data_IF_927671601848
#
_entry.id   IF_927671601848
#
_cell.length_a   1.000
_cell.length_b   1.000
_cell.length_c   1.000
_cell.angle_alpha   90.00
_cell.angle_beta   90.00
_cell.angle_gamma   90.00
#
_symmetry.space_group_name_H-M   'P 1'
#
loop_
_entity.id
_entity.type
_entity.pdbx_description
1 polymer ?
#
# COMPACT_ATOMS: atom_id res chain seq x y z
N UNK A 1 68.00 -30.85 46.24
CA UNK A 1 68.09 -32.30 46.02
C UNK A 1 67.68 -33.15 47.24
N UNK A 2 66.37 -32.74 47.98
CA UNK A 2 66.00 -33.17 49.21
C UNK A 2 64.28 -33.33 49.29
N UNK A 3 63.82 -32.87 48.47
CA UNK A 3 62.11 -32.63 47.96
C UNK A 3 61.72 -34.25 47.39
N UNK A 4 62.58 -34.84 46.57
CA UNK A 4 61.92 -35.68 45.68
C UNK A 4 62.21 -37.03 46.77
N UNK A 5 62.76 -36.82 47.45
CA UNK A 5 63.05 -38.06 48.45
C UNK A 5 61.75 -38.56 49.43
N UNK A 6 60.86 -37.32 49.61
CA UNK A 6 59.72 -37.78 50.60
C UNK A 6 58.64 -37.79 49.82
N UNK A 7 58.37 -37.52 48.51
CA UNK A 7 56.74 -38.13 47.26
C UNK A 7 57.27 -39.43 47.11
N UNK A 8 58.00 -40.11 47.88
CA UNK A 8 58.19 -41.89 47.31
C UNK A 8 57.95 -42.64 48.43
N UNK A 9 57.28 -42.06 50.20
CA UNK A 9 56.22 -42.79 50.50
C UNK A 9 55.39 -42.79 50.12
N UNK A 10 54.47 -44.08 50.16
CA UNK A 10 53.36 -45.02 49.79
C UNK A 10 51.98 -43.86 50.72
N UNK A 11 52.41 -43.75 51.73
CA UNK A 11 51.31 -42.86 52.90
C UNK A 11 51.41 -41.70 51.86
N UNK A 12 52.09 -40.56 51.83
CA UNK A 12 52.19 -39.28 51.12
C UNK A 12 51.79 -39.07 49.74
N UNK A 13 52.27 -40.14 48.93
CA UNK A 13 51.49 -40.12 47.55
C UNK A 13 49.57 -40.75 47.73
N UNK A 14 49.06 -41.09 48.42
CA UNK A 14 47.44 -41.40 48.92
C UNK A 14 47.24 -40.19 48.96
N UNK A 15 47.79 -39.55 50.27
CA UNK A 15 47.02 -38.08 50.85
C UNK A 15 47.10 -37.18 49.37
N UNK A 16 48.47 -37.27 48.39
CA UNK A 16 48.28 -36.59 47.57
C UNK A 16 47.23 -36.57 46.71
N UNK A 17 46.68 -37.82 46.00
CA UNK A 17 45.83 -38.88 45.78
C UNK A 17 44.31 -37.97 46.16
N UNK A 18 44.19 -38.15 47.60
CA UNK A 18 43.00 -37.51 48.57
C UNK A 18 42.46 -36.07 47.91
N UNK A 19 43.83 -35.71 48.16
CA UNK A 19 43.48 -33.81 47.96
C UNK A 19 43.76 -33.59 46.65
N UNK A 20 43.70 -33.93 45.48
CA UNK A 20 43.51 -33.70 43.91
C UNK A 20 42.34 -34.11 43.71
N UNK A 21 41.87 -35.39 44.53
CA UNK A 21 40.43 -35.68 44.44
C UNK A 21 39.76 -34.89 44.53
N UNK A 22 39.65 -34.03 45.81
CA UNK A 22 38.48 -33.36 46.06
C UNK A 22 38.50 -32.00 45.61
N UNK A 23 39.65 -31.16 44.97
CA UNK A 23 40.13 -30.47 44.23
C UNK A 23 38.91 -30.42 43.16
N UNK A 24 39.16 -31.78 42.62
CA UNK A 24 38.26 -32.00 41.39
C UNK A 24 37.00 -31.85 41.90
N UNK A 25 36.35 -32.27 42.76
CA UNK A 25 34.97 -32.48 43.37
C UNK A 25 34.96 -31.18 43.52
N UNK A 26 35.43 -30.25 43.77
CA UNK A 26 34.95 -29.40 44.56
C UNK A 26 34.85 -27.81 42.86
N UNK A 27 35.96 -28.64 42.62
CA UNK A 27 35.64 -27.62 40.88
C UNK A 27 34.80 -27.83 40.37
N UNK A 28 34.45 -29.88 39.98
CA UNK A 28 33.18 -30.05 39.26
C UNK A 28 31.81 -29.29 39.86
N UNK A 29 31.47 -29.46 41.06
CA UNK A 29 30.73 -28.53 41.79
C UNK A 29 30.40 -27.40 40.96
N UNK A 30 31.09 -26.69 41.57
CA UNK A 30 30.82 -25.32 40.68
C UNK A 30 30.67 -25.09 39.54
N UNK A 31 31.34 -26.14 38.51
CA UNK A 31 31.28 -25.85 36.96
C UNK A 31 29.51 -26.00 36.93
N UNK A 32 28.97 -27.20 37.31
CA UNK A 32 27.59 -28.26 37.51
C UNK A 32 26.63 -26.31 37.93
N UNK A 33 26.98 -26.10 38.99
CA UNK A 33 26.20 -24.88 39.62
C UNK A 33 26.19 -23.48 38.55
N UNK A 34 27.27 -23.09 38.03
CA UNK A 34 27.34 -22.26 36.61
C UNK A 34 26.26 -22.75 35.98
N UNK A 35 26.45 -24.27 35.84
CA UNK A 35 26.02 -24.40 34.42
C UNK A 35 24.15 -24.79 34.42
N UNK A 36 23.74 -25.30 36.00
CA UNK A 36 22.72 -24.98 36.08
C UNK A 36 21.67 -23.59 36.25
N UNK A 37 22.34 -22.76 37.06
CA UNK A 37 22.13 -21.01 36.45
C UNK A 37 21.77 -20.44 35.36
N UNK A 38 22.99 -21.04 34.74
CA UNK A 38 22.57 -20.30 32.50
C UNK A 38 21.53 -21.20 31.97
N UNK A 39 21.43 -22.12 32.44
CA UNK A 39 20.49 -23.37 31.98
C UNK A 39 18.69 -22.71 32.39
N UNK A 40 19.09 -22.01 34.17
CA UNK A 40 17.68 -21.63 34.41
C UNK A 40 17.65 -20.14 33.88
N UNK A 41 18.35 -19.29 33.90
CA UNK A 41 18.33 -17.50 33.18
C UNK A 41 18.17 -17.96 31.68
N UNK A 42 18.58 -19.32 31.26
CA UNK A 42 17.92 -19.30 29.45
C UNK A 42 16.26 -19.40 29.67
N UNK A 43 15.61 -20.43 31.00
CA UNK A 43 14.95 -21.34 30.40
C UNK A 43 13.66 -19.94 30.90
N UNK A 44 14.37 -18.75 31.51
CA UNK A 44 13.45 -17.20 32.02
C UNK A 44 13.60 -16.29 30.74
N UNK A 45 14.37 -16.95 29.55
CA UNK A 45 14.64 -15.73 28.32
C UNK A 45 13.89 -16.51 26.98
N UNK A 46 13.91 -18.07 27.42
CA UNK A 46 13.63 -18.87 25.84
C UNK A 46 12.32 -18.94 26.03
N UNK A 47 11.71 -19.15 27.24
CA UNK A 47 9.84 -19.50 27.52
C UNK A 47 8.83 -18.33 26.75
N UNK A 48 9.54 -16.95 26.60
CA UNK A 48 8.56 -15.90 25.88
C UNK A 48 8.37 -16.09 24.79
N UNK A 49 9.62 -16.80 23.67
CA UNK A 49 10.08 -16.08 22.50
C UNK A 49 9.48 -17.61 21.62
N UNK A 50 8.91 -18.88 22.73
CA UNK A 50 8.13 -20.20 22.25
C UNK A 50 6.90 -19.56 21.97
N UNK A 51 6.38 -18.91 22.64
CA UNK A 51 4.92 -18.96 22.84
C UNK A 51 4.43 -17.51 21.58
N UNK A 52 5.66 -17.24 21.13
CA UNK A 52 5.26 -15.90 19.85
C UNK A 52 5.15 -16.94 18.88
N UNK A 53 6.11 -17.77 18.49
CA UNK A 53 6.08 -18.54 17.26
C UNK A 53 4.75 -19.05 16.84
N UNK A 54 3.51 -19.56 17.51
CA UNK A 54 2.20 -19.44 16.87
C UNK A 54 1.80 -18.21 16.51
N UNK A 55 2.00 -17.32 16.87
CA UNK A 55 1.56 -15.77 16.79
C UNK A 55 2.02 -15.49 15.09
N UNK A 56 3.54 -15.73 15.34
CA UNK A 56 4.33 -15.56 14.07
C UNK A 56 4.07 -16.73 13.11
N UNK A 57 3.90 -17.85 13.22
CA UNK A 57 3.22 -18.66 11.86
C UNK A 57 1.84 -18.27 11.19
N UNK A 58 0.94 -18.20 12.22
CA UNK A 58 -0.61 -17.32 12.05
C UNK A 58 -0.78 -16.14 11.13
N UNK A 59 0.59 -15.21 11.48
CA UNK A 59 0.57 -13.76 10.81
C UNK A 59 0.90 -14.55 9.41
N UNK A 60 2.12 -15.35 9.46
CA UNK A 60 2.32 -15.72 7.95
C UNK A 60 1.96 -16.06 7.19
N UNK A 61 0.91 -17.17 7.90
CA UNK A 61 -0.19 -18.05 7.15
C UNK A 61 -1.59 -17.00 6.75
N UNK A 62 -1.66 -16.04 6.71
CA UNK A 62 -2.44 -14.96 6.58
C UNK A 62 -1.53 -14.42 5.88
N UNK A 63 -0.68 -13.64 5.74
CA UNK A 63 -0.12 -12.40 4.90
C UNK A 63 0.43 -13.91 3.46
N UNK A 64 0.55 -15.02 3.60
CA UNK A 64 0.91 -16.14 2.60
C UNK A 64 -0.77 -16.22 2.42
N UNK A 65 -1.73 -16.53 2.78
CA UNK A 65 -3.06 -16.67 1.87
C UNK A 65 -3.48 -15.00 1.81
N UNK A 66 -3.47 -14.06 2.42
CA UNK A 66 -3.48 -12.59 1.38
C UNK A 66 -2.76 -12.26 0.24
N UNK A 67 -1.63 -12.82 0.00
CA UNK A 67 -0.73 -12.76 -1.35
C UNK A 67 -1.08 -13.91 -2.32
N UNK A 68 -1.93 -15.15 -1.51
CA UNK A 68 -2.52 -16.35 -2.83
C UNK A 68 -3.91 -15.72 -3.45
N UNK A 69 -4.74 -14.87 -2.06
CA UNK A 69 -5.86 -14.32 -2.84
C UNK A 69 -5.72 -13.08 -3.65
N UNK A 70 -4.40 -12.45 -3.35
CA UNK A 70 -4.33 -11.51 -4.39
C UNK A 70 -4.31 -11.76 -5.56
N UNK A 71 -3.21 -12.88 -5.62
CA UNK A 71 -2.56 -13.18 -6.97
C UNK A 71 -4.17 -14.39 -7.58
N UNK A 72 -4.74 -14.59 -6.75
CA UNK A 72 -5.85 -15.43 -7.69
C UNK A 72 -7.45 -14.03 -8.04
N UNK A 73 -6.90 -13.41 -7.23
CA UNK A 73 -7.51 -12.03 -7.29
C UNK A 73 -7.14 -11.33 -9.22
N UNK A 74 -5.77 -11.27 -9.03
CA UNK A 74 -5.35 -10.93 -10.00
C UNK A 74 -5.78 -11.60 -11.66
N UNK A 75 -6.51 -12.71 -11.08
CA UNK A 75 -6.56 -13.96 -12.52
C UNK A 75 -7.54 -13.68 -13.14
N UNK A 76 -8.57 -13.21 -11.90
CA UNK A 76 -10.30 -12.81 -11.98
C UNK A 76 -9.91 -11.00 -12.38
N UNK A 77 -9.43 -10.59 -12.20
CA UNK A 77 -9.03 -9.13 -12.87
C UNK A 77 -9.36 -9.11 -13.89
N UNK A 78 -8.43 -10.22 -14.61
CA UNK A 78 -7.83 -9.92 -16.13
C UNK A 78 -9.24 -9.68 -16.98
N UNK A 79 -10.58 -10.31 -16.47
CA UNK A 79 -11.76 -10.54 -17.11
C UNK A 79 -12.57 -9.66 -16.81
N UNK A 80 -12.59 -9.02 -15.70
CA UNK A 80 -13.08 -7.77 -15.01
C UNK A 80 -13.04 -6.40 -15.95
N UNK A 81 -11.43 -6.44 -15.92
CA UNK A 81 -10.42 -5.18 -16.39
C UNK A 81 -11.06 -5.10 -18.07
N UNK A 82 -10.86 -6.37 -18.89
CA UNK A 82 -11.55 -6.21 -20.15
C UNK A 82 -13.13 -5.83 -19.96
N UNK A 83 -13.98 -6.71 -19.70
CA UNK A 83 -15.11 -5.96 -19.32
C UNK A 83 -15.44 -4.48 -19.09
N UNK A 84 -14.76 -3.53 -18.08
CA UNK A 84 -14.50 -2.26 -17.55
C UNK A 84 -14.18 -2.13 -18.93
N UNK A 85 -13.03 -2.27 -19.80
CA UNK A 85 -12.80 -1.29 -21.49
C UNK A 85 -13.45 -1.72 -21.99
N UNK A 86 -14.69 -2.56 -22.64
CA UNK A 86 -15.42 -2.67 -23.34
C UNK A 86 -16.78 -1.41 -23.26
N UNK A 87 -17.13 -1.12 -21.93
CA UNK A 87 -18.22 0.09 -22.17
C UNK A 87 -17.64 1.47 -21.90
N UNK A 88 -16.35 1.48 -21.81
CA UNK A 88 -15.92 2.82 -21.94
C UNK A 88 -15.59 3.20 -23.46
N UNK A 89 -15.75 4.57 -23.84
CA UNK A 89 -15.10 5.04 -25.55
C UNK A 89 -14.04 5.67 -25.49
N UNK A 90 -13.35 4.55 -25.88
CA UNK A 90 -11.60 5.00 -25.69
C UNK A 90 -11.02 5.77 -26.87
N UNK A 91 -10.09 6.43 -27.02
CA UNK A 91 -9.45 7.30 -28.58
C UNK A 91 -8.93 5.97 -28.99
N UNK A 92 -8.87 5.93 -30.51
CA UNK A 92 -8.56 5.15 -31.10
C UNK A 92 -6.87 5.12 -31.41
N UNK A 93 -6.37 6.30 -30.93
CA UNK A 93 -4.84 6.49 -31.42
C UNK A 93 -4.45 6.93 -29.72
N UNK A 94 -3.16 6.30 -29.25
CA UNK A 94 -3.16 7.42 -27.71
C UNK A 94 -2.51 8.40 -27.75
N UNK A 95 -2.50 9.09 -27.22
CA UNK A 95 -1.93 10.59 -27.13
C UNK A 95 -0.68 9.94 -26.29
N UNK A 96 0.62 9.72 -26.28
CA UNK A 96 1.68 9.59 -25.61
C UNK A 96 2.40 10.68 -25.36
N UNK A 97 2.17 11.95 -26.04
CA UNK A 97 2.61 13.30 -25.34
C UNK A 97 2.07 13.61 -24.15
N UNK A 98 0.47 14.22 -24.51
CA UNK A 98 -0.35 13.84 -23.02
C UNK A 98 -0.32 13.35 -22.12
N UNK A 99 0.21 11.81 -22.25
CA UNK A 99 0.34 11.23 -21.20
C UNK A 99 1.76 11.64 -20.37
N UNK A 100 3.01 11.24 -21.22
CA UNK A 100 4.50 12.14 -20.61
C UNK A 100 4.06 13.03 -20.16
N UNK A 101 3.47 14.19 -20.53
CA UNK A 101 3.03 15.71 -19.88
C UNK A 101 2.32 15.48 -18.30
N UNK A 102 1.28 14.50 -17.99
CA UNK A 102 0.62 14.46 -16.96
C UNK A 102 1.87 13.93 -16.17
N UNK A 103 2.55 12.91 -16.65
CA UNK A 103 3.81 12.28 -15.53
C UNK A 103 4.04 13.37 -15.10
N UNK A 104 4.84 13.98 -16.30
CA UNK A 104 5.88 14.77 -15.74
C UNK A 104 5.38 16.64 -14.72
N UNK A 105 4.20 16.39 -14.79
CA UNK A 105 3.32 17.35 -13.86
C UNK A 105 3.01 16.45 -12.43
N UNK A 106 3.06 15.33 -12.78
CA UNK A 106 3.42 14.72 -11.56
C UNK A 106 4.15 14.99 -10.44
N UNK A 107 5.54 14.13 -11.59
CA UNK A 107 6.52 14.44 -11.15
C UNK A 107 7.26 15.67 -10.56
N UNK A 108 7.23 16.13 -10.71
CA UNK A 108 7.26 18.12 -10.51
C UNK A 108 6.64 18.06 -9.05
N UNK A 109 4.85 17.51 -9.38
CA UNK A 109 4.35 18.39 -8.36
C UNK A 109 5.08 17.11 -6.94
N UNK A 110 5.48 15.64 -7.18
CA UNK A 110 5.81 15.24 -5.83
C UNK A 110 7.40 15.36 -5.84
N UNK A 111 8.41 15.93 -6.98
CA UNK A 111 9.68 16.77 -6.31
C UNK A 111 9.80 17.94 -5.36
N UNK A 112 8.69 18.82 -6.07
CA UNK A 112 8.80 20.39 -5.34
C UNK A 112 8.41 20.07 -3.73
N UNK A 113 8.08 18.84 -3.45
CA UNK A 113 6.83 18.56 -2.49
C UNK A 113 8.09 17.49 -0.79
N UNK A 114 9.53 17.24 -2.10
CA UNK A 114 10.61 16.77 -1.75
C UNK A 114 10.28 15.04 -1.37
N UNK A 115 9.06 14.29 -1.85
CA UNK A 115 8.79 12.65 -1.79
C UNK A 115 9.03 12.13 -2.91
N UNK A 116 9.46 12.73 -3.52
CA UNK A 116 10.27 11.84 -5.01
C UNK A 116 11.24 12.46 -5.11
N UNK A 117 12.40 11.30 -5.64
CA UNK A 117 14.19 10.86 -6.22
C UNK A 117 14.30 10.12 -7.19
N UNK A 118 15.03 10.86 -8.42
CA UNK A 118 15.18 9.61 -9.10
C UNK A 118 14.26 9.63 -10.30
N UNK A 119 13.92 9.83 -10.62
CA UNK A 119 12.55 9.25 -11.85
C UNK A 119 13.68 8.65 -13.19
N UNK A 120 12.93 7.44 -13.54
CA UNK A 120 13.41 7.36 -15.04
C UNK A 120 12.60 7.47 -15.97
N UNK A 121 13.48 7.71 -17.42
CA UNK A 121 12.24 7.64 -18.18
C UNK A 121 11.46 6.76 -18.45
N UNK A 122 10.26 7.29 -18.91
CA UNK A 122 8.74 6.31 -19.44
C UNK A 122 9.06 5.42 -20.37
N UNK A 123 9.54 4.45 -20.31
CA UNK A 123 9.41 3.19 -21.64
C UNK A 123 8.12 2.89 -21.82
N UNK A 124 7.79 2.70 -23.23
CA UNK A 124 6.48 2.83 -23.78
C UNK A 124 6.56 1.26 -24.87
N UNK A 125 6.69 -0.13 -24.44
CA UNK A 125 6.79 -0.96 -25.04
C UNK A 125 5.94 -1.29 -26.16
N UNK A 126 6.07 -2.36 -27.22
CA UNK A 126 5.04 -2.84 -28.08
C UNK A 126 3.70 -3.23 -27.90
N UNK A 127 2.48 -2.71 -28.61
CA UNK A 127 1.34 -2.90 -27.68
C UNK A 127 0.57 -4.08 -28.22
N UNK A 128 0.10 -5.33 -27.20
CA UNK A 128 -0.13 -5.89 -26.85
C UNK A 128 -1.77 -5.96 -26.73
N UNK A 129 -2.19 -6.56 -27.92
CA UNK A 129 -4.01 -6.29 -28.48
C UNK A 129 -4.24 -4.60 -28.45
N UNK A 130 -4.95 -4.50 -27.50
CA UNK A 130 -5.15 -2.87 -27.88
C UNK A 130 -4.56 -2.22 -26.15
N UNK A 131 -3.54 -2.98 -25.71
CA UNK A 131 -2.99 -2.20 -24.32
C UNK A 131 -1.31 -1.96 -24.70
N UNK A 132 -1.30 -0.59 -24.49
CA UNK A 132 0.09 -0.38 -24.34
C UNK A 132 0.97 -0.44 -23.17
N UNK A 133 1.99 -1.52 -23.25
CA UNK A 133 2.70 -1.22 -21.75
C UNK A 133 3.85 -0.02 -21.39
N UNK A 134 3.67 0.54 -20.46
CA UNK A 134 4.09 1.37 -19.97
C UNK A 134 4.90 1.11 -18.66
N UNK A 135 6.69 1.53 -18.82
CA UNK A 135 6.85 0.95 -17.71
C UNK A 135 8.43 1.99 -17.09
N UNK A 136 7.78 2.03 -15.96
CA UNK A 136 8.87 3.37 -15.23
C UNK A 136 9.62 2.98 -14.09
N UNK A 137 10.60 3.67 -13.11
CA UNK A 137 11.04 3.86 -12.06
C UNK A 137 11.39 4.77 -11.15
N UNK A 138 10.84 4.70 -10.19
CA UNK A 138 11.58 5.94 -9.30
C UNK A 138 11.37 5.78 -7.59
N UNK A 139 12.68 6.64 -7.13
CA UNK A 139 12.44 6.74 -5.31
C UNK A 139 11.07 7.37 -5.16
N UNK A 140 10.74 7.19 -4.24
CA UNK A 140 9.97 7.67 -3.61
C UNK A 140 9.45 7.59 -2.09
N UNK A 141 8.96 9.28 -1.18
CA UNK A 141 8.87 8.36 0.28
C UNK A 141 7.23 7.63 -0.10
N UNK A 142 6.68 7.02 1.26
CA UNK A 142 6.06 6.66 1.51
C UNK A 142 4.41 6.71 1.10
N UNK A 143 4.68 8.37 1.26
CA UNK A 143 3.31 9.52 1.30
C UNK A 143 3.58 9.77 -0.60
N UNK A 144 4.54 9.71 -0.97
CA UNK A 144 4.15 9.83 -2.34
C UNK A 144 4.21 8.68 -3.17
N UNK A 145 4.50 7.46 -2.54
CA UNK A 145 3.84 6.27 -2.94
C UNK A 145 2.56 5.89 -3.29
N UNK A 146 1.59 6.38 -1.76
CA UNK A 146 0.04 6.81 -2.04
C UNK A 146 -0.36 7.43 -3.24
N UNK A 147 -0.13 8.89 -2.97
CA UNK A 147 -0.64 9.58 -4.28
C UNK A 147 -0.40 9.15 -5.27
N UNK A 148 0.86 8.38 -6.18
CA UNK A 148 1.23 7.66 -7.05
C UNK A 148 -0.18 6.42 -7.19
N UNK A 149 -0.41 5.81 -6.53
CA UNK A 149 -1.48 4.97 -6.24
C UNK A 149 -3.36 5.40 -6.41
N UNK A 150 -3.11 6.12 -5.78
CA UNK A 150 -4.38 7.07 -5.44
C UNK A 150 -4.46 7.28 -7.51
N UNK A 151 -3.37 8.16 -7.69
CA UNK A 151 -3.46 8.67 -9.33
C UNK A 151 -4.09 7.49 -10.34
N UNK A 152 -3.23 6.68 -10.30
CA UNK A 152 -3.45 5.33 -11.04
C UNK A 152 -4.74 5.15 -10.33
N UNK A 153 -5.50 5.02 -9.86
CA UNK A 153 -7.13 4.76 -9.45
C UNK A 153 -8.18 5.53 -9.59
N UNK A 154 -7.17 6.40 -10.18
CA UNK A 154 -8.37 7.77 -10.39
C UNK A 154 -8.27 7.91 -12.22
N UNK A 155 -7.20 7.57 -12.55
CA UNK A 155 -7.22 7.23 -14.26
C UNK A 155 -7.92 6.86 -15.17
N UNK A 156 -9.10 7.22 -16.00
CA UNK A 156 -10.05 6.70 -16.70
C UNK A 156 -11.11 6.87 -15.94
N UNK A 157 -11.55 7.58 -14.94
CA UNK A 157 -12.83 8.10 -13.98
C UNK A 157 -12.66 9.62 -14.22
N UNK A 158 -14.23 9.59 -15.06
CA UNK A 158 -14.31 10.90 -15.37
C UNK A 158 -15.37 11.83 -15.09
N UNK A 159 -16.33 11.27 -14.10
CA UNK A 159 -17.55 11.73 -13.49
C UNK A 159 -17.10 11.35 -12.01
N UNK A 160 -17.90 12.44 -11.08
CA UNK A 160 -18.20 11.77 -9.70
C UNK A 160 -18.77 10.35 -9.25
N UNK A 161 -20.16 10.18 -10.65
CA UNK A 161 -20.57 9.04 -10.53
C UNK A 161 -19.54 7.42 -10.28
N UNK A 162 -18.85 7.63 -11.59
CA UNK A 162 -17.75 6.84 -11.91
C UNK A 162 -16.64 6.61 -10.28
N UNK A 163 -16.18 7.30 -9.93
CA UNK A 163 -15.44 7.33 -8.22
C UNK A 163 -16.56 7.07 -7.50
N UNK A 164 -17.49 6.68 -7.61
CA UNK A 164 -18.37 6.06 -6.29
C UNK A 164 -18.54 4.58 -6.41
N UNK A 165 -18.90 3.82 -5.34
CA UNK A 165 -18.53 2.20 -6.02
C UNK A 165 -20.35 2.27 -5.99
N UNK A 166 -21.04 0.80 -6.89
CA UNK A 166 -21.74 0.25 -7.06
C UNK A 166 -22.92 0.96 -6.08
N UNK A 167 -22.00 0.01 -5.17
CA UNK A 167 -23.50 -0.15 -3.68
C UNK A 167 -23.40 1.53 -3.11
N UNK A 168 -22.36 2.35 -3.08
CA UNK A 168 -22.66 3.96 -2.45
C UNK A 168 -23.72 4.36 -3.56
N UNK A 169 -23.33 4.65 -4.73
CA UNK A 169 -24.69 4.70 -5.79
C UNK A 169 -25.72 4.13 -5.59
N UNK A 170 -25.94 3.12 -5.41
CA UNK A 170 -27.56 2.28 -5.21
C UNK A 170 -27.80 3.06 -3.59
N UNK A 171 -27.80 2.91 -2.81
CA UNK A 171 -27.80 3.18 -1.23
C UNK A 171 -28.14 4.86 -1.60
N UNK A 172 -27.53 5.84 -2.21
CA UNK A 172 -27.93 7.23 -2.61
C UNK A 172 -29.11 7.34 -3.16
N UNK A 173 -29.19 6.81 -4.29
CA UNK A 173 -30.47 6.83 -5.23
C UNK A 173 -31.56 5.84 -4.17
N UNK A 174 -31.25 4.86 -3.86
CA UNK A 174 -32.04 4.25 -2.80
C UNK A 174 -32.92 5.07 -1.59
N UNK A 175 -32.06 5.71 -1.29
CA UNK A 175 -32.78 7.13 -0.04
C UNK A 175 -33.44 8.21 -0.73
N UNK A 176 -32.94 8.32 -1.78
CA UNK A 176 -33.37 9.67 -2.69
C UNK A 176 -34.83 9.42 -3.03
N UNK A 177 -35.37 8.18 -2.94
CA UNK A 177 -36.70 7.78 -3.67
C UNK A 177 -37.77 7.29 -2.50
N UNK A 178 -36.64 6.88 -1.44
CA UNK A 178 -37.66 7.13 -0.44
C UNK A 178 -38.09 7.92 0.41
N UNK A 179 -37.29 9.04 0.39
CA UNK A 179 -37.88 10.77 0.94
C UNK A 179 -37.86 12.27 -0.11
N UNK A 180 -37.21 11.53 -1.32
CA UNK A 180 -37.63 12.78 -1.99
C UNK A 180 -37.43 12.21 -3.54
N UNK A 181 -38.56 11.61 -4.37
CA UNK A 181 -38.38 11.33 -5.45
C UNK A 181 -38.22 12.03 -6.90
N UNK A 182 -38.34 13.52 -6.80
CA UNK A 182 -38.06 14.59 -7.10
C UNK A 182 -36.48 15.16 -7.44
N UNK A 183 -36.24 14.24 -6.03
CA UNK A 183 -34.36 14.87 -5.98
C UNK A 183 -33.55 14.33 -6.93
N UNK A 184 -33.93 12.91 -7.68
CA UNK A 184 -33.54 12.05 -8.04
C UNK A 184 -32.49 12.87 -9.18
N UNK A 185 -33.38 13.84 -9.79
CA UNK A 185 -32.63 14.66 -11.18
C UNK A 185 -31.10 15.23 -10.57
N UNK A 186 -31.40 15.64 -9.08
CA UNK A 186 -30.46 16.62 -8.39
C UNK A 186 -29.51 15.45 -8.68
N UNK A 187 -29.00 14.21 -8.11
CA UNK A 187 -28.32 13.32 -7.45
C UNK A 187 -27.84 13.06 -9.18
N UNK A 188 -28.26 12.41 -9.82
CA UNK A 188 -28.25 12.46 -11.21
C UNK A 188 -26.96 13.60 -12.18
N UNK A 189 -27.36 15.00 -11.71
CA UNK A 189 -26.67 15.80 -12.17
C UNK A 189 -25.62 15.62 -11.62
N UNK A 190 -25.60 15.17 -9.89
CA UNK A 190 -24.12 15.41 -9.34
C UNK A 190 -23.46 14.31 -9.38
N UNK A 191 -24.09 12.86 -10.25
CA UNK A 191 -23.35 11.66 -10.87
C UNK A 191 -22.54 12.19 -11.79
N UNK A 192 -23.00 12.99 -12.50
CA UNK A 192 -22.90 13.39 -13.89
C UNK A 192 -21.57 14.58 -13.98
N UNK A 193 -20.77 15.11 -12.90
CA UNK A 193 -20.20 15.98 -12.76
C UNK A 193 -18.77 15.61 -12.75
N UNK A 194 -18.09 16.45 -13.41
CA UNK A 194 -16.95 15.96 -13.93
C UNK A 194 -16.33 15.87 -12.94
N UNK A 195 -15.10 15.24 -12.86
CA UNK A 195 -14.36 14.41 -11.27
C UNK A 195 -13.29 16.24 -10.73
N UNK A 196 -12.48 16.32 -12.05
CA UNK A 196 -11.68 17.56 -11.77
C UNK A 196 -11.87 19.05 -10.96
N UNK A 197 -13.62 19.16 -11.59
CA UNK A 197 -14.36 20.08 -11.28
C UNK A 197 -15.22 20.11 -10.14
N UNK A 198 -15.34 19.03 -9.46
CA UNK A 198 -15.70 18.74 -8.34
C UNK A 198 -14.38 18.77 -7.87
N UNK A 199 -13.18 17.90 -7.62
CA UNK A 199 -12.48 18.35 -6.88
C UNK A 199 -11.63 20.00 -6.67
N UNK A 200 -11.94 20.80 -7.36
CA UNK A 200 -11.31 21.57 -7.32
C UNK A 200 -12.36 22.72 -6.76
N UNK A 201 -13.63 22.80 -6.71
CA UNK A 201 -15.08 23.33 -5.86
C UNK A 201 -15.87 22.12 -5.45
N UNK A 202 -15.28 21.07 -4.71
CA UNK A 202 -16.45 20.22 -3.95
C UNK A 202 -17.78 21.03 -3.21
N UNK A 203 -17.27 21.96 -2.24
CA UNK A 203 -18.26 22.49 -1.91
C UNK A 203 -19.31 22.89 -2.55
N UNK A 204 -19.22 23.88 -3.74
CA UNK A 204 -20.23 24.13 -4.41
C UNK A 204 -21.07 22.94 -5.08
N UNK A 205 -20.74 22.37 -5.56
CA UNK A 205 -21.47 21.35 -5.81
C UNK A 205 -22.27 20.66 -4.86
N UNK A 206 -21.50 19.50 -3.67
CA UNK A 206 -21.91 19.32 -2.55
C UNK A 206 -23.26 20.46 -1.94
N UNK A 207 -23.30 21.78 -1.91
CA UNK A 207 -24.33 22.63 -1.31
C UNK A 207 -25.08 22.10 -2.05
N UNK A 208 -25.17 22.52 -3.54
CA UNK A 208 -26.33 22.86 -4.52
C UNK A 208 -27.29 21.43 -4.78
N UNK A 209 -26.08 19.95 -4.44
CA UNK A 209 -27.23 19.01 -3.88
C UNK A 209 -27.95 18.98 -3.05
N UNK A 210 -27.38 19.64 -1.90
CA UNK A 210 -28.03 19.48 -0.87
C UNK A 210 -29.06 20.24 -0.49
N UNK A 211 -29.54 21.23 -1.47
CA UNK A 211 -30.38 22.40 -1.37
C UNK A 211 -31.47 21.47 -1.86
N UNK A 212 -31.52 20.59 -2.48
CA UNK A 212 -32.55 19.85 -3.33
C UNK A 212 -32.94 18.47 -2.05
N UNK A 213 -32.55 18.22 -0.64
CA UNK A 213 -32.97 17.42 0.22
C UNK A 213 -32.61 18.45 1.43
N UNK A 214 -33.92 17.91 2.21
CA UNK A 214 -34.33 18.74 3.51
C UNK A 214 -33.86 17.56 4.88
N UNK A 215 -33.44 16.35 4.68
CA UNK A 215 -33.40 15.37 5.80
C UNK A 215 -32.49 15.27 6.28
N UNK A 216 -32.16 14.83 7.44
CA UNK A 216 -30.56 14.98 8.32
C UNK A 216 -30.15 13.47 7.77
N UNK A 217 -31.03 12.84 7.32
CA UNK A 217 -30.72 10.76 6.91
C UNK A 217 -30.19 10.90 6.00
N UNK A 218 -30.90 11.74 4.86
CA UNK A 218 -29.69 11.83 3.77
C UNK A 218 -28.67 12.48 3.34
N UNK A 219 -28.66 13.96 4.30
CA UNK A 219 -27.56 14.40 4.81
C UNK A 219 -26.31 13.96 5.46
N UNK A 220 -26.47 12.93 5.96
CA UNK A 220 -25.50 12.31 6.71
C UNK A 220 -25.08 10.96 5.67
N UNK A 221 -26.21 10.01 5.23
CA UNK A 221 -25.63 9.11 4.44
C UNK A 221 -24.83 9.89 3.14
N UNK A 222 -24.77 11.20 2.64
CA UNK A 222 -24.04 11.66 1.64
C UNK A 222 -22.91 11.93 2.32
N UNK A 223 -22.66 12.47 3.03
CA UNK A 223 -21.37 12.76 3.90
C UNK A 223 -20.74 12.00 4.16
N UNK A 224 -21.23 10.99 4.78
CA UNK A 224 -20.17 9.40 5.15
C UNK A 224 -19.59 8.93 3.45
N UNK A 225 -21.07 8.96 2.61
CA UNK A 225 -20.58 8.49 0.88
C UNK A 225 -18.86 9.40 0.78
N UNK A 226 -19.34 10.86 0.45
CA UNK A 226 -18.07 11.21 0.43
C UNK A 226 -16.77 11.29 1.07
N UNK A 227 -16.78 11.31 2.36
CA UNK A 227 -15.59 10.71 2.93
C UNK A 227 -14.76 8.93 3.05
N UNK A 228 -16.16 8.25 2.70
CA UNK A 228 -15.59 6.91 2.59
C UNK A 228 -14.64 6.36 1.00
N UNK A 229 -15.59 7.43 0.51
CA UNK A 229 -15.45 6.93 -1.42
C UNK A 229 -13.69 7.29 -1.77
N UNK A 230 -13.47 6.92 -2.85
CA UNK A 230 -12.66 7.38 -3.57
C UNK A 230 -12.52 8.88 -4.23
N UNK A 231 -14.05 9.51 -3.67
CA UNK A 231 -13.63 10.92 -3.83
C UNK A 231 -13.06 11.89 -3.10
N UNK A 232 -12.78 11.36 -1.77
CA UNK A 232 -11.83 12.04 -0.98
C UNK A 232 -10.49 11.36 -1.52
N UNK A 233 -10.10 10.61 -1.91
CA UNK A 233 -8.80 10.74 -2.45
C UNK A 233 -8.43 11.71 -3.55
N UNK A 234 -9.41 11.76 -4.41
CA UNK A 234 -9.60 12.43 -5.60
C UNK A 234 -9.56 14.15 -5.13
N UNK A 235 -10.25 14.82 -3.76
CA UNK A 235 -10.26 15.62 -3.82
C UNK A 235 -8.92 16.14 -2.89
N UNK A 236 -8.40 14.62 -1.93
CA UNK A 236 -6.94 15.38 -1.68
C UNK A 236 -5.47 15.20 -2.70
N UNK A 237 -6.02 14.61 -4.21
CA UNK A 237 -5.15 14.63 -4.76
C UNK A 237 -4.78 15.75 -5.65
N UNK A 238 -6.35 16.26 -6.39
CA UNK A 238 -6.33 16.96 -6.70
C UNK A 238 -6.60 18.81 -6.32
N UNK A 239 -6.99 18.75 -5.01
CA UNK A 239 -6.78 19.97 -4.17
C UNK A 239 -5.25 20.68 -3.90
N UNK A 240 -5.12 21.82 -4.63
CA UNK A 240 -4.25 22.78 -4.49
C UNK A 240 -3.13 22.29 -6.04
N UNK A 241 -2.08 22.89 -6.07
CA UNK A 241 -1.94 23.41 -7.40
C UNK A 241 -1.79 21.94 -8.64
N UNK A 242 -1.68 20.82 -7.97
CA UNK A 242 -1.30 19.69 -8.78
C UNK A 242 -2.47 19.94 -9.59
N UNK A 243 -3.79 19.63 -9.02
CA UNK A 243 -5.27 20.10 -9.75
C UNK A 243 -5.18 21.09 -10.80
N UNK A 244 -4.86 22.21 -10.67
CA UNK A 244 -4.48 23.45 -10.83
C UNK A 244 -3.70 23.47 -12.03
N UNK A 245 -2.54 22.83 -12.27
CA UNK A 245 -1.93 22.99 -13.60
C UNK A 245 -2.32 21.48 -14.02
N UNK A 246 -2.77 20.89 -14.48
CA UNK A 246 -3.73 19.30 -14.70
C UNK A 246 -4.79 20.86 -15.80
N UNK A 247 -5.63 21.40 -15.28
CA UNK A 247 -6.35 22.12 -15.69
C UNK A 247 -6.06 23.39 -16.77
N UNK A 248 -5.38 23.86 -16.04
CA UNK A 248 -4.22 25.07 -16.90
C UNK A 248 -3.65 24.46 -18.29
N UNK A 249 -3.79 23.37 -17.89
CA UNK A 249 -2.41 22.61 -19.22
C UNK A 249 -3.37 21.66 -20.16
N UNK A 250 -4.93 21.18 -19.70
CA UNK A 250 -5.37 20.59 -20.35
C UNK A 250 -5.60 19.54 -20.37
N UNK A 251 -4.84 18.98 -19.46
CA UNK A 251 -4.19 17.63 -19.72
C UNK A 251 -5.14 16.48 -18.86
N UNK A 252 -6.75 17.40 -18.29
CA UNK A 252 -7.85 16.13 -17.74
C UNK A 252 -9.00 16.03 -18.94
N UNK A 253 -9.71 15.03 -19.17
CA UNK A 253 -9.45 12.96 -18.66
C UNK A 253 -8.24 12.95 -18.95
N UNK A 254 -7.39 12.08 -17.65
CA UNK A 254 -6.63 11.08 -17.79
C UNK A 254 -7.09 9.78 -18.94
N UNK A 255 -5.94 9.34 -19.59
CA UNK A 255 -6.12 8.16 -19.96
C UNK A 255 -6.35 7.02 -19.11
N UNK A 256 -7.03 6.06 -19.65
CA UNK A 256 -7.61 4.61 -19.10
C UNK A 256 -5.82 3.81 -18.87
N UNK A 257 -5.39 4.36 -17.48
CA UNK A 257 -4.64 3.50 -17.18
C UNK A 257 -4.66 2.36 -16.05
N UNK A 258 -4.05 1.02 -16.50
CA UNK A 258 -4.44 0.26 -15.71
C UNK A 258 -3.02 -0.32 -15.02
N UNK A 259 -2.64 -0.50 -13.86
CA UNK A 259 -1.74 -1.04 -12.93
C UNK A 259 -1.48 -2.73 -13.31
N UNK A 260 -0.59 -2.96 -13.60
CA UNK A 260 -0.32 -4.60 -14.18
C UNK A 260 0.34 -4.91 -12.62
N UNK A 261 1.96 -4.53 -12.70
CA UNK A 261 2.69 -4.85 -11.65
C UNK A 261 3.04 -3.48 -10.55
N UNK A 262 3.45 -3.53 -9.88
CA UNK A 262 4.65 -2.76 -8.74
C UNK A 262 5.34 -3.53 -7.94
N UNK A 263 6.91 -3.31 -8.13
CA UNK A 263 7.80 -3.93 -7.12
C UNK A 263 8.39 -2.72 -6.48
N UNK A 264 8.24 -2.96 -5.11
CA UNK A 264 8.78 -2.35 -3.94
C UNK A 264 9.96 -2.82 -3.55
N UNK A 265 11.12 -2.19 -3.55
CA UNK A 265 12.17 -2.25 -3.05
C UNK A 265 12.42 -1.17 -1.93
N UNK A 266 13.50 -1.44 -1.01
CA UNK A 266 13.95 -1.00 -0.07
C UNK A 266 14.47 0.09 -0.64
N UNK A 267 14.46 1.47 0.03
CA UNK A 267 15.23 2.94 -0.84
C UNK A 267 16.33 2.71 0.34
N UNK A 268 17.00 3.91 -0.22
CA UNK A 268 18.63 4.67 0.49
C UNK A 268 18.59 5.07 1.87
N UNK A 269 17.12 5.05 2.23
CA UNK A 269 16.62 6.30 3.56
C UNK A 269 15.60 5.48 4.26
N UNK A 270 15.48 5.74 5.45
CA UNK A 270 13.86 5.35 6.11
C UNK A 270 12.74 5.60 5.49
N UNK A 271 11.88 4.73 5.16
CA UNK A 271 10.53 5.17 4.62
C UNK A 271 10.62 6.24 3.18
N UNK A 272 11.63 5.71 2.25
CA UNK A 272 11.91 5.96 0.98
C UNK A 272 11.97 4.54 0.12
N UNK A 273 11.86 4.47 -0.59
CA UNK A 273 11.19 3.14 -1.60
C UNK A 273 11.43 2.98 -3.03
N UNK A 274 12.81 2.40 -3.51
CA UNK A 274 12.16 2.27 -4.87
C UNK A 274 11.46 1.33 -5.94
N UNK A 275 10.71 1.94 -6.67
CA UNK A 275 9.22 1.60 -6.88
C UNK A 275 9.57 1.31 -8.41
N UNK A 276 9.47 0.12 -8.77
CA UNK A 276 9.37 -0.17 -10.80
C UNK A 276 7.68 -0.75 -10.50
N UNK A 277 7.40 0.32 -11.60
CA UNK A 277 5.68 0.35 -12.05
C UNK A 277 5.54 -0.49 -13.72
N UNK A 278 5.11 -1.32 -14.09
CA UNK A 278 4.08 -1.52 -15.13
C UNK A 278 2.69 -1.18 -15.08
N UNK A 279 2.28 -0.48 -16.12
CA UNK A 279 0.76 0.07 -16.59
C UNK A 279 0.90 -0.22 -17.41
N UNK A 280 -0.83 -0.84 -17.95
CA UNK A 280 -1.73 -0.80 -19.44
C UNK A 280 -1.88 0.32 -19.68
N UNK A 281 -1.46 1.01 -20.83
CA UNK A 281 -2.15 2.12 -21.46
C UNK A 281 -3.28 1.61 -22.66
N UNK A 282 -4.92 1.77 -22.40
CA UNK A 282 -5.54 1.10 -23.24
C UNK A 282 -6.75 2.17 -24.20
N UNK A 283 -6.36 1.54 -25.46
CA UNK A 283 -6.92 2.45 -26.54
C UNK A 283 -8.41 1.87 -27.08
N UNK A 284 -8.85 2.12 -27.74
CA UNK A 284 -10.17 1.75 -28.41
C UNK A 284 -9.81 0.87 -30.13
N UNK A 285 -10.40 -0.19 -29.85
CA UNK A 285 -10.57 -0.78 -31.26
C UNK A 285 -10.51 -0.43 -32.40
#
# INVERSE_FOLDING_TARGET
MKILSIINRPKVRVIGLHIIALTLLIISAQIMSKQVRAIANASQVSLPLVAELPVLERRLNTITQQIEMAELNSVLKIGSQKEQVDVLILPKEPDFDRLISIFDVLQEGLKSKNILKNASKIDIGDPIEDAYPIHFSFDVHEEGLRKFLSFTRIAGLLTVGDALSPEEREMLIHKTEEENPTGIIALEQFFSTDLLRYALDSRSHEEQLLRSFSSSDFVSLFRMTMQSSLLREVRILFEGDFGQLIDDHNLWPFPMLIMDSINLKKGGAPKWRNVSVQLFLYTAH
#
